data_IF_111508837693
#
_entry.id   IF_111508837693
#
_cell.length_a   1.000
_cell.length_b   1.000
_cell.length_c   1.000
_cell.angle_alpha   90.00
_cell.angle_beta   90.00
_cell.angle_gamma   90.00
#
_symmetry.space_group_name_H-M   'P 1'
#
loop_
_entity.id
_entity.type
_entity.pdbx_description
1 polymer ?
#
# COMPACT_ATOMS: atom_id res chain seq x y z
N UNK A 1 -10.10 -3.28 14.76
CA UNK A 1 -9.24 -3.51 13.52
C UNK A 1 -8.65 -2.28 13.38
N UNK A 2 -7.56 -2.00 13.55
CA UNK A 2 -7.20 -0.52 13.01
C UNK A 2 -6.93 -0.58 11.37
N UNK A 3 -7.43 0.48 10.82
CA UNK A 3 -6.98 1.00 9.35
C UNK A 3 -5.89 1.37 8.82
N UNK A 4 -5.11 0.98 8.13
CA UNK A 4 -3.41 1.55 7.73
C UNK A 4 -3.57 2.37 6.11
N UNK A 5 -3.72 3.35 6.03
CA UNK A 5 -4.04 3.99 4.25
C UNK A 5 -2.28 4.23 4.40
N UNK A 6 -1.78 3.98 3.08
CA UNK A 6 -0.70 4.52 2.21
C UNK A 6 -1.11 5.13 1.17
N UNK A 7 -1.10 6.85 1.11
CA UNK A 7 -1.33 7.77 0.14
C UNK A 7 -0.20 7.99 -0.55
N UNK A 8 0.42 7.13 -2.00
CA UNK A 8 1.18 7.74 -2.76
C UNK A 8 0.85 8.36 -3.93
N UNK A 9 1.68 8.86 -4.54
CA UNK A 9 1.51 9.27 -6.20
C UNK A 9 0.91 8.26 -6.97
N UNK A 10 2.18 7.35 -6.65
CA UNK A 10 2.42 6.46 -8.02
C UNK A 10 2.81 4.97 -7.48
N UNK A 11 2.07 4.13 -8.33
CA UNK A 11 2.07 2.30 -7.62
C UNK A 11 3.32 1.49 -7.80
N UNK A 12 4.40 2.32 -8.88
CA UNK A 12 5.74 1.75 -9.09
C UNK A 12 6.57 2.21 -7.96
N UNK A 13 6.10 3.39 -7.31
CA UNK A 13 6.76 3.89 -5.97
C UNK A 13 6.24 3.02 -4.84
N UNK A 14 5.30 2.94 -4.30
CA UNK A 14 5.02 1.91 -3.37
C UNK A 14 5.34 0.74 -3.38
N UNK A 15 5.57 0.03 -4.53
CA UNK A 15 6.00 -1.24 -4.43
C UNK A 15 7.62 -1.17 -4.64
N UNK A 16 7.88 -0.05 -4.92
CA UNK A 16 9.95 -0.42 -4.44
C UNK A 16 10.06 -0.12 -3.14
N UNK A 17 9.51 0.86 -2.39
CA UNK A 17 9.94 1.35 -1.40
C UNK A 17 8.86 1.06 -0.12
N UNK A 18 7.93 0.66 -0.55
CA UNK A 18 6.88 0.82 0.89
C UNK A 18 6.06 -0.65 1.09
N UNK A 19 6.26 -1.08 -0.08
CA UNK A 19 5.58 -2.70 0.10
C UNK A 19 6.01 -3.77 1.24
N UNK A 20 7.21 -3.48 2.00
CA UNK A 20 7.83 -4.51 3.23
C UNK A 20 7.46 -3.95 4.36
N UNK A 21 7.08 -2.70 4.15
CA UNK A 21 6.41 -2.07 5.39
C UNK A 21 4.89 -2.58 5.22
N UNK A 22 4.10 -1.93 3.67
CA UNK A 22 2.66 -2.37 4.17
C UNK A 22 2.68 -4.04 4.70
N UNK A 23 3.37 -4.80 3.80
CA UNK A 23 3.50 -6.91 4.76
C UNK A 23 3.78 -6.93 6.11
N UNK A 24 4.62 -6.00 6.53
CA UNK A 24 4.58 -6.21 7.99
C UNK A 24 3.80 -5.72 8.77
N UNK A 25 2.94 -4.53 8.30
CA UNK A 25 1.55 -3.96 9.14
C UNK A 25 0.52 -4.93 8.94
N UNK A 26 0.24 -5.67 8.10
CA UNK A 26 -0.42 -6.73 7.64
C UNK A 26 -0.56 -7.94 8.22
N UNK A 27 0.60 -8.65 8.89
CA UNK A 27 1.43 -9.09 10.18
C UNK A 27 1.28 -8.55 10.78
N UNK A 28 1.24 -7.42 11.23
CA UNK A 28 0.99 -6.89 12.84
C UNK A 28 -1.05 -6.56 12.88
N UNK A 29 -1.62 -7.08 11.98
CA UNK A 29 -3.18 -7.21 11.92
C UNK A 29 -3.77 -5.73 11.74
N UNK A 30 -2.91 -5.15 10.78
CA UNK A 30 -3.62 -3.94 10.38
C UNK A 30 -4.68 -4.38 9.24
N UNK A 31 -5.67 -3.80 8.91
CA UNK A 31 -6.13 -3.69 7.58
C UNK A 31 -5.72 -2.11 6.48
N UNK A 32 -4.84 -2.62 5.83
CA UNK A 32 -3.97 -2.15 4.72
C UNK A 32 -4.60 -2.13 3.70
N UNK A 33 -4.91 -0.32 3.28
CA UNK A 33 -5.00 0.15 1.93
C UNK A 33 -4.50 0.82 1.25
N UNK A 34 -3.82 0.62 -0.16
CA UNK A 34 -2.63 1.55 -1.03
C UNK A 34 -3.95 2.85 -1.57
N UNK A 35 -3.79 3.88 -1.34
CA UNK A 35 -4.61 5.20 -3.01
C UNK A 35 -3.34 5.35 -3.08
N UNK A 36 -3.77 5.52 -4.65
CA UNK A 36 -2.23 6.05 -5.65
C UNK A 36 -2.93 5.94 -6.93
N UNK A 37 -2.20 7.15 -7.94
CA UNK A 37 -2.52 7.22 -9.06
C UNK A 37 -2.75 5.33 -9.68
N UNK A 38 -3.68 5.02 -10.29
CA UNK A 38 -4.20 3.54 -10.61
C UNK A 38 -3.45 4.19 -12.48
N UNK A 39 -2.39 3.52 -12.39
CA UNK A 39 -1.63 3.15 -13.89
C UNK A 39 -2.91 2.15 -15.07
N UNK A 40 -2.32 1.88 -16.02
CA UNK A 40 -2.56 0.76 -16.84
C UNK A 40 -2.81 -0.34 -16.58
N UNK A 41 -1.94 -0.85 -15.42
CA UNK A 41 -1.90 -1.99 -14.57
C UNK A 41 -2.91 -2.67 -13.32
N UNK A 42 -3.68 -1.55 -13.44
CA UNK A 42 -4.59 -1.23 -12.12
C UNK A 42 -5.67 -2.35 -12.81
N UNK A 43 -5.99 -3.62 -11.87
CA UNK A 43 -7.09 -4.09 -11.79
C UNK A 43 -7.87 -5.02 -10.70
#
# INVERSE_FOLDING_TARGET
>A
MAKLVYLVTEDWYFVSHRLALAKAAQSAGFDVMVVTRCGAACR
#
